data_IF_097830606148
#
_entry.id   IF_097830606148
#
_cell.length_a   1.000
_cell.length_b   1.000
_cell.length_c   1.000
_cell.angle_alpha   90.00
_cell.angle_beta   90.00
_cell.angle_gamma   90.00
#
_symmetry.space_group_name_H-M   'P 1'
#
loop_
_entity.id
_entity.type
_entity.pdbx_description
1 polymer ?
#
# COMPACT_ATOMS: atom_id res chain seq x y z
N UNK A 1 18.17 20.26 -3.75
CA UNK A 1 16.85 20.76 -3.93
C UNK A 1 16.37 19.70 -4.60
N UNK A 2 16.25 18.60 -4.95
CA UNK A 2 15.58 17.26 -5.53
C UNK A 2 15.69 15.96 -5.16
N UNK A 3 15.70 15.73 -3.92
CA UNK A 3 16.24 15.01 -2.98
C UNK A 3 15.05 14.38 -2.44
N UNK A 4 14.16 14.89 -2.56
CA UNK A 4 12.48 14.12 -2.14
C UNK A 4 11.99 13.68 -2.83
N UNK A 5 12.28 13.38 -4.03
CA UNK A 5 11.28 12.72 -4.81
C UNK A 5 10.59 11.73 -4.90
N UNK A 6 11.98 10.74 -4.48
CA UNK A 6 12.02 9.26 -4.15
C UNK A 6 11.06 8.75 -2.81
N UNK A 7 11.35 9.86 -1.95
CA UNK A 7 10.39 9.82 -0.23
C UNK A 7 8.81 10.11 -0.90
N UNK A 8 8.36 10.75 -1.87
CA UNK A 8 7.44 11.31 -1.73
C UNK A 8 6.59 10.11 -2.83
N UNK A 9 6.91 9.57 -3.85
CA UNK A 9 6.75 8.51 -4.31
C UNK A 9 6.84 7.10 -3.55
N UNK A 10 7.59 6.91 -2.20
CA UNK A 10 7.59 6.17 -1.61
C UNK A 10 6.59 6.23 -0.61
N UNK A 11 6.35 7.38 -0.72
CA UNK A 11 4.98 7.73 0.71
C UNK A 11 3.39 7.62 -0.35
N UNK A 12 3.62 8.07 -1.74
CA UNK A 12 2.69 8.16 -2.42
C UNK A 12 2.78 7.55 -3.92
N UNK A 13 2.56 5.57 -4.06
CA UNK A 13 3.54 5.05 -5.40
C UNK A 13 3.14 5.49 -6.59
N UNK A 14 1.75 6.37 -6.77
CA UNK A 14 0.64 6.49 -7.81
C UNK A 14 0.63 8.04 -7.84
N UNK A 15 1.68 8.87 -7.71
CA UNK A 15 2.45 10.05 -7.96
C UNK A 15 2.44 10.73 -8.98
N UNK A 16 2.96 9.77 -10.04
CA UNK A 16 3.65 10.26 -11.45
C UNK A 16 2.32 9.68 -12.27
N UNK A 17 1.10 8.65 -12.04
CA UNK A 17 0.26 8.15 -12.78
C UNK A 17 -0.98 8.59 -12.35
N UNK A 18 -1.76 9.70 -10.95
CA UNK A 18 -2.67 9.68 -10.48
C UNK A 18 -3.29 11.10 -11.54
N UNK A 19 -4.35 10.55 -11.77
CA UNK A 19 -5.16 12.07 -12.61
C UNK A 19 -5.14 13.45 -12.51
N UNK A 20 -4.65 13.74 -11.14
CA UNK A 20 -4.56 15.27 -10.54
C UNK A 20 -3.51 16.05 -10.34
N UNK A 21 -2.35 14.69 -9.95
CA UNK A 21 -1.02 14.90 -9.29
C UNK A 21 -0.12 14.43 -10.93
N UNK A 22 -0.41 13.81 -11.63
CA UNK A 22 0.73 13.64 -12.88
C UNK A 22 1.29 14.76 -13.61
N UNK A 23 0.98 15.69 -13.72
CA UNK A 23 1.35 16.91 -14.71
C UNK A 23 2.15 17.36 -13.32
N UNK A 24 1.93 18.09 -12.16
CA UNK A 24 2.73 18.70 -11.51
C UNK A 24 4.10 17.53 -11.00
N UNK A 25 4.19 16.26 -11.04
CA UNK A 25 4.42 15.21 -10.88
C UNK A 25 5.50 15.00 -11.63
N UNK A 26 5.23 15.34 -12.72
CA UNK A 26 5.88 15.49 -14.21
C UNK A 26 6.92 16.27 -14.63
N UNK A 27 6.38 17.51 -13.64
CA UNK A 27 7.39 18.64 -13.83
C UNK A 27 8.45 18.90 -12.63
N UNK A 28 8.09 18.51 -11.67
CA UNK A 28 8.80 18.46 -10.33
C UNK A 28 10.03 17.43 -9.98
N UNK A 29 8.94 16.25 -10.21
CA UNK A 29 9.81 14.57 -10.28
C UNK A 29 10.02 14.06 -11.36
N UNK A 30 10.28 15.04 -12.90
CA UNK A 30 10.69 13.91 -14.20
C UNK A 30 11.66 13.61 -14.33
N UNK A 31 12.61 13.09 -13.14
CA UNK A 31 13.93 12.25 -13.47
C UNK A 31 12.90 10.93 -12.61
N UNK A 32 12.20 11.12 -11.65
CA UNK A 32 11.43 9.84 -10.64
C UNK A 32 10.45 9.15 -11.61
N UNK A 33 9.68 10.03 -12.12
CA UNK A 33 8.54 10.05 -13.03
C UNK A 33 9.23 9.37 -14.25
N UNK A 34 10.47 8.51 -14.93
CA UNK A 34 10.67 7.88 -15.94
C UNK A 34 11.01 9.31 -17.40
N UNK A 35 10.59 10.31 -17.07
CA UNK A 35 10.53 10.98 -18.47
C UNK A 35 12.26 11.22 -19.07
N UNK A 36 13.20 11.00 -18.03
CA UNK A 36 14.53 10.49 -18.33
C UNK A 36 15.09 9.13 -19.32
N UNK A 37 15.67 9.11 -19.77
CA UNK A 37 16.25 7.94 -20.19
C UNK A 37 16.85 7.52 -18.93
N UNK A 38 16.67 7.14 -18.39
CA UNK A 38 17.02 5.97 -16.98
C UNK A 38 16.91 4.34 -17.23
N UNK A 39 17.98 3.57 -17.27
CA UNK A 39 18.19 2.06 -17.39
C UNK A 39 17.96 1.12 -16.77
N UNK A 40 17.11 1.58 -15.49
CA UNK A 40 16.39 0.59 -14.24
C UNK A 40 15.46 0.90 -14.64
N UNK A 41 15.20 -0.98 -14.01
CA UNK A 41 13.83 -1.60 -14.14
C UNK A 41 13.46 -2.58 -12.98
N UNK A 42 12.43 -2.21 -12.18
CA UNK A 42 12.17 -2.70 -11.39
C UNK A 42 11.40 -3.98 -11.84
N UNK A 43 11.79 -5.15 -11.12
CA UNK A 43 10.98 -6.75 -11.26
C UNK A 43 10.40 -7.28 -10.21
N UNK A 44 9.21 -7.73 -10.31
CA UNK A 44 8.22 -8.06 -9.26
C UNK A 44 9.32 -9.67 -8.46
N UNK A 45 9.90 -9.28 -6.98
CA UNK A 45 10.77 -9.78 -6.19
C UNK A 45 9.90 -11.28 -5.90
N UNK A 46 8.66 -11.84 -6.46
CA UNK A 46 8.49 -13.14 -6.57
C UNK A 46 8.45 -14.28 -5.41
N UNK A 47 7.92 -13.73 -4.01
CA UNK A 47 7.62 -14.42 -3.07
C UNK A 47 6.63 -14.90 -3.43
N UNK A 48 6.53 -16.50 -2.45
CA UNK A 48 5.73 -17.68 -2.43
C UNK A 48 4.31 -16.98 -1.54
N UNK A 49 4.59 -16.20 -0.72
CA UNK A 49 3.34 -15.85 0.23
C UNK A 49 3.00 -14.45 -0.37
N UNK A 50 3.03 -13.89 -1.51
CA UNK A 50 3.07 -12.19 -2.11
C UNK A 50 2.46 -12.91 -3.38
N UNK A 51 1.51 -12.57 -3.92
CA UNK A 51 0.94 -12.16 -5.24
C UNK A 51 0.77 -10.95 -6.16
N UNK A 52 1.42 -10.72 -6.86
CA UNK A 52 1.46 -9.58 -7.49
C UNK A 52 -0.23 -9.41 -8.40
N UNK A 53 -1.10 -8.16 -8.28
CA UNK A 53 -1.95 -8.03 -9.15
C UNK A 53 -2.09 -6.95 -9.84
N UNK A 54 -0.86 -6.28 -10.31
CA UNK A 54 -0.46 -5.42 -11.56
C UNK A 54 -0.64 -6.85 -13.22
N UNK A 55 -0.57 -5.99 -13.92
CA UNK A 55 -0.51 -6.70 -15.17
C UNK A 55 1.00 -6.96 -15.51
N UNK A 56 2.33 -6.31 -15.70
CA UNK A 56 3.40 -6.61 -15.67
C UNK A 56 3.79 -6.74 -14.21
N UNK A 57 5.12 -7.64 -14.87
CA UNK A 57 5.89 -8.24 -13.43
C UNK A 57 7.44 -7.54 -13.89
N UNK A 58 7.69 -6.24 -14.45
CA UNK A 58 8.91 -5.26 -14.96
C UNK A 58 8.27 -4.35 -15.16
N UNK A 59 8.59 -2.92 -14.01
CA UNK A 59 8.25 -1.84 -14.09
C UNK A 59 9.16 -0.34 -14.41
N UNK A 60 9.05 0.54 -14.96
CA UNK A 60 9.78 1.44 -15.40
C UNK A 60 9.61 2.48 -14.08
N UNK A 61 10.93 3.02 -14.03
CA UNK A 61 10.83 4.34 -12.76
C UNK A 61 9.71 5.20 -12.78
N UNK A 62 8.82 5.33 -11.89
CA UNK A 62 7.40 5.89 -11.69
C UNK A 62 6.26 5.36 -12.21
N UNK A 63 6.57 4.23 -12.90
CA UNK A 63 5.23 3.27 -12.43
C UNK A 63 5.29 2.75 -11.11
N UNK A 64 3.93 1.79 -11.05
CA UNK A 64 3.75 1.56 -9.50
C UNK A 64 3.38 0.08 -9.94
N UNK A 65 3.55 -0.61 -8.94
CA UNK A 65 3.36 -2.49 -9.06
C UNK A 65 2.42 -2.65 -7.55
N UNK A 66 1.01 -3.09 -8.01
CA UNK A 66 0.24 -3.64 -6.68
C UNK A 66 0.56 -5.47 -6.41
N UNK A 67 0.21 -5.62 -4.97
CA UNK A 67 0.37 -6.72 -4.74
C UNK A 67 -0.25 -6.95 -3.33
N UNK A 68 -1.07 -8.59 -3.44
CA UNK A 68 -2.21 -8.44 -2.54
C UNK A 68 -1.38 -10.03 -1.71
N UNK A 69 -1.70 -10.22 -0.77
CA UNK A 69 -0.90 -11.80 -0.26
C UNK A 69 -1.97 -13.09 -0.93
N UNK A 70 -0.77 -13.77 -1.15
CA UNK A 70 -1.22 -15.17 -1.51
C UNK A 70 -2.39 -15.81 -1.14
N UNK A 71 -3.31 -16.78 -1.52
CA UNK A 71 -4.10 -17.63 -1.24
C UNK A 71 -3.83 -18.71 -0.13
N UNK A 72 -4.57 -18.18 1.20
CA UNK A 72 -4.27 -18.83 2.78
C UNK A 72 -3.15 -17.71 3.27
N UNK A 73 -2.51 -17.20 2.93
CA UNK A 73 -1.96 -15.62 3.71
C UNK A 73 -2.90 -14.99 3.71
N UNK A 74 -2.21 -13.58 4.70
CA UNK A 74 -3.22 -12.78 5.44
C UNK A 74 -1.99 -11.20 5.20
N UNK A 75 -2.71 -10.07 4.90
CA UNK A 75 -1.67 -8.59 5.14
C UNK A 75 -1.84 -8.43 6.84
N UNK A 76 -0.42 -8.52 7.30
CA UNK A 76 0.06 -7.87 8.12
C UNK A 76 0.59 -6.39 8.79
N UNK A 77 1.62 -6.20 7.31
CA UNK A 77 2.01 -5.18 7.41
C UNK A 77 2.93 -5.01 5.97
N UNK A 78 2.97 -3.61 5.45
CA UNK A 78 3.64 -3.17 4.19
C UNK A 78 3.31 -2.55 3.67
N UNK A 79 3.54 -1.97 2.24
CA UNK A 79 3.45 -1.58 1.62
C UNK A 79 2.20 -2.02 -0.09
N UNK A 80 1.32 -2.49 0.33
CA UNK A 80 0.33 -3.01 -0.87
C UNK A 80 0.71 -2.68 -2.33
N UNK A 81 1.15 -1.15 -2.25
CA UNK A 81 1.06 -1.01 -3.86
C UNK A 81 2.56 0.04 -3.46
N UNK A 82 3.25 0.11 -4.58
CA UNK A 82 5.02 0.18 -4.94
C UNK A 82 5.46 0.73 -6.02
N UNK A 83 6.22 1.75 -5.86
CA UNK A 83 6.60 2.10 -7.18
C UNK A 83 8.08 2.04 -7.61
N UNK A 84 8.10 2.02 -8.90
CA UNK A 84 9.88 1.98 -9.00
C UNK A 84 10.79 3.23 -9.16
N UNK A 85 11.79 3.02 -8.33
CA UNK A 85 13.28 3.99 -7.83
C UNK A 85 13.78 4.26 -9.52
N UNK A 86 14.67 4.89 -9.56
CA UNK A 86 15.25 5.75 -10.58
C UNK A 86 16.68 4.38 -10.24
N UNK A 87 16.74 3.71 -9.48
CA UNK A 87 17.99 2.51 -9.06
C UNK A 87 17.28 1.26 -9.38
N UNK A 88 16.40 1.08 -9.58
CA UNK A 88 15.63 -0.33 -10.10
C UNK A 88 15.35 -0.71 -8.88
N UNK A 89 15.24 -0.13 -7.92
CA UNK A 89 14.50 -0.83 -6.67
C UNK A 89 13.09 -0.52 -5.98
N UNK A 90 12.02 -1.33 -5.92
CA UNK A 90 10.72 -1.10 -5.16
C UNK A 90 10.75 -0.31 -4.02
N UNK A 91 9.97 1.08 -4.12
CA UNK A 91 10.50 2.13 -3.33
C UNK A 91 9.15 1.61 -1.62
N UNK A 92 9.22 2.02 -0.68
CA UNK A 92 8.19 1.61 0.33
C UNK A 92 8.62 0.35 1.16
N UNK A 93 7.45 -0.29 1.85
CA UNK A 93 8.27 -1.02 3.07
C UNK A 93 7.70 -2.58 1.79
N UNK A 94 8.35 -3.84 2.40
CA UNK A 94 7.64 -4.91 1.59
C UNK A 94 6.36 -5.85 1.72
N UNK A 95 5.63 -6.32 1.20
CA UNK A 95 4.66 -6.58 1.42
C UNK A 95 4.72 -7.82 2.81
N UNK A 96 4.07 -7.75 3.92
CA UNK A 96 4.57 -8.55 5.19
C UNK A 96 3.05 -9.84 5.08
N UNK A 97 3.26 -10.94 4.30
CA UNK A 97 2.06 -11.66 4.40
C UNK A 97 2.10 -12.80 5.31
N UNK A 98 1.59 -13.47 6.42
CA UNK A 98 1.59 -14.79 7.09
C UNK A 98 0.38 -15.64 7.15
N UNK A 99 0.77 -17.00 6.92
CA UNK A 99 -0.36 -17.62 7.39
C UNK A 99 -1.56 -17.69 8.41
N UNK A 100 -0.52 -17.43 9.62
CA UNK A 100 -0.82 -16.85 10.94
C UNK A 100 -0.50 -15.90 11.46
N UNK A 101 -1.02 -14.69 12.05
CA UNK A 101 -0.23 -13.87 12.88
C UNK A 101 0.63 -14.30 14.35
N UNK A 102 1.62 -13.76 14.23
CA UNK A 102 2.78 -14.39 15.51
C UNK A 102 2.38 -13.59 16.62
N UNK A 103 1.70 -12.61 16.38
CA UNK A 103 1.48 -11.56 17.58
C UNK A 103 -0.22 -11.13 17.09
N UNK A 104 -0.44 -10.35 18.34
CA UNK A 104 -1.72 -9.75 17.99
C UNK A 104 -1.38 -8.64 17.33
N UNK A 105 -2.16 -8.65 16.38
CA UNK A 105 -2.04 -7.51 15.06
C UNK A 105 -2.85 -6.64 15.46
N UNK A 106 -2.66 -5.22 15.26
CA UNK A 106 -3.70 -4.33 15.29
C UNK A 106 -3.83 -4.24 13.66
N UNK A 107 -5.29 -4.39 13.70
CA UNK A 107 -5.68 -4.80 11.71
C UNK A 107 -6.03 -3.55 11.25
N UNK A 108 -5.52 -2.21 12.02
CA UNK A 108 -5.64 -1.02 11.30
C UNK A 108 -5.70 0.09 12.25
N UNK A 109 -4.57 0.43 13.43
CA UNK A 109 -5.06 1.86 14.10
C UNK A 109 -5.01 2.90 13.15
N UNK A 110 -4.32 3.21 11.69
CA UNK A 110 -4.52 3.95 10.97
C UNK A 110 -5.78 3.95 9.88
N UNK A 111 -6.48 3.13 9.65
CA UNK A 111 -7.41 3.03 8.69
C UNK A 111 -9.10 3.01 9.65
N UNK A 112 -8.98 2.51 10.71
CA UNK A 112 -10.69 3.57 11.64
C UNK A 112 -11.12 4.58 11.34
N UNK A 113 -11.96 4.99 10.51
CA UNK A 113 -13.02 5.46 10.27
C UNK A 113 -13.19 6.25 11.48
N UNK A 114 -13.08 7.69 11.10
CA UNK A 114 -13.72 8.48 12.37
C UNK A 114 -14.65 8.39 12.38
N UNK A 115 -15.86 8.61 13.72
CA UNK A 115 -16.79 8.65 13.31
C UNK A 115 -17.75 9.80 13.09
N UNK A 116 -18.18 9.75 11.95
CA UNK A 116 -18.81 10.83 11.42
C UNK A 116 -20.05 11.91 12.81
N UNK A 117 -20.17 13.26 12.80
CA UNK A 117 -20.42 13.60 14.11
C UNK A 117 -21.80 13.64 13.75
N UNK A 118 -22.31 13.73 12.70
CA UNK A 118 -24.11 13.58 12.27
C UNK A 118 -24.70 12.04 12.85
N UNK A 119 -24.09 10.99 13.14
CA UNK A 119 -24.30 10.09 13.56
C UNK A 119 -25.18 9.89 14.80
N UNK A 120 -26.25 9.86 15.12
CA UNK A 120 -27.08 10.08 16.68
C UNK A 120 -26.23 9.31 17.75
N UNK A 121 -26.04 9.71 18.89
CA UNK A 121 -25.39 9.17 20.00
C UNK A 121 -26.04 7.84 20.48
N UNK A 122 -25.54 6.94 20.85
CA UNK A 122 -26.57 5.70 21.28
C UNK A 122 -27.08 4.78 20.42
N UNK A 123 -26.84 4.94 18.75
CA UNK A 123 -27.51 4.03 17.99
C UNK A 123 -26.16 3.18 17.59
N UNK A 124 -26.02 2.07 17.82
CA UNK A 124 -25.26 0.51 17.19
C UNK A 124 -25.79 0.49 16.32
N UNK A 125 -25.04 0.41 14.90
CA UNK A 125 -25.37 -0.16 13.95
C UNK A 125 -24.77 -1.52 13.16
N UNK A 126 -24.93 -3.01 13.57
CA UNK A 126 -24.95 -3.86 12.84
C UNK A 126 -24.25 -3.44 12.05
N UNK A 127 -23.33 -3.97 11.52
CA UNK A 127 -22.68 -4.41 9.86
C UNK A 127 -22.23 -5.29 9.86
N UNK A 128 -22.36 -6.10 8.47
CA UNK A 128 -21.11 -7.16 8.07
C UNK A 128 -20.98 -6.73 6.53
N UNK A 129 -19.84 -6.00 7.04
CA UNK A 129 -18.69 -5.67 5.87
C UNK A 129 -17.66 -6.37 5.59
N UNK A 130 -17.63 -7.24 4.58
CA UNK A 130 -16.32 -7.99 3.95
C UNK A 130 -15.24 -7.32 4.36
N UNK A 131 -15.02 -5.96 4.46
CA UNK A 131 -13.49 -5.35 4.38
C UNK A 131 -13.28 -5.34 6.20
N UNK A 132 -14.01 -5.43 7.51
CA UNK A 132 -13.83 -5.88 8.51
C UNK A 132 -14.05 -6.65 9.09
N UNK A 133 -13.93 -7.87 8.45
CA UNK A 133 -14.13 -9.27 9.04
C UNK A 133 -12.57 -9.87 9.07
N UNK A 134 -12.43 -9.95 10.66
CA UNK A 134 -10.84 -10.74 11.03
C UNK A 134 -10.82 -11.64 10.39
N UNK A 135 -9.60 -11.56 9.73
CA UNK A 135 -9.31 -12.83 8.74
C UNK A 135 -8.53 -14.10 9.27
N UNK A 136 -8.10 -13.59 11.07
CA UNK A 136 -7.71 -14.85 11.59
C UNK A 136 -8.71 -15.44 12.68
N UNK A 137 -8.46 -16.57 13.22
CA UNK A 137 -9.24 -16.86 14.71
C UNK A 137 -8.28 -15.99 15.76
N UNK A 138 -9.30 -15.77 16.36
CA UNK A 138 -8.19 -14.72 17.60
C UNK A 138 -9.31 -13.98 18.55
N UNK A 139 -8.65 -14.03 19.82
CA UNK A 139 -9.54 -13.28 20.77
C UNK A 139 -9.73 -11.77 21.01
N UNK A 140 -10.43 -11.12 20.69
CA UNK A 140 -10.49 -8.81 20.56
C UNK A 140 -9.47 -8.56 22.03
N UNK A 141 -8.37 -8.36 21.91
CA UNK A 141 -8.30 -7.94 23.69
C UNK A 141 -8.07 -6.93 24.32
N UNK A 142 -8.04 -5.68 23.32
CA UNK A 142 -8.24 -4.63 23.37
C UNK A 142 -9.63 -4.20 22.28
N UNK A 143 -10.33 -2.77 22.42
CA UNK A 143 -11.36 -2.11 21.77
C UNK A 143 -10.56 -0.97 21.71
N UNK A 144 -10.66 0.00 20.82
CA UNK A 144 -10.45 1.56 20.21
C UNK A 144 -11.39 1.92 20.05
N UNK A 145 -11.94 3.65 20.61
CA UNK A 145 -13.37 3.71 20.53
C UNK A 145 -12.54 5.61 19.96
N UNK A 146 -13.00 5.77 18.78
CA UNK A 146 -12.80 7.07 18.32
C UNK A 146 -13.87 8.01 18.30
#
# INVERSE_FOLDING_TARGET
MYDNCQKWIAAFPKFCNHKTTKDTAQMVCFKSCGKCAVSATCTDPNTSNVKRTSSSNKINPGEDMTFECSTGFYYVSGDKVRACSTTGNLLGSNLVCQASPSLPVDLNLNEVRKRVETLPSKVAYIMDIPEYRIPFNGKITKWYYY
#
